data_IF_393790344209
#
_entry.id   IF_393790344209
#
_cell.length_a   1.000
_cell.length_b   1.000
_cell.length_c   1.000
_cell.angle_alpha   90.00
_cell.angle_beta   90.00
_cell.angle_gamma   90.00
#
_symmetry.space_group_name_H-M   'P 1'
#
loop_
_entity.id
_entity.type
_entity.pdbx_description
1 polymer ?
#
# COMPACT_ATOMS: atom_id res chain seq x y z
N UNK A 1 2.72 -36.17 -29.43
CA UNK A 1 2.55 -35.73 -28.01
C UNK A 1 3.59 -35.10 -27.54
N UNK A 2 3.76 -33.37 -27.72
CA UNK A 2 4.29 -32.28 -27.73
C UNK A 2 3.97 -31.52 -26.76
N UNK A 3 4.36 -32.11 -25.50
CA UNK A 3 3.61 -31.10 -24.26
C UNK A 3 5.02 -30.33 -23.66
N UNK A 4 3.97 -29.07 -24.12
CA UNK A 4 4.81 -27.43 -24.32
C UNK A 4 4.74 -27.30 -22.53
N UNK A 5 5.41 -27.41 -21.79
CA UNK A 5 5.52 -27.03 -20.36
C UNK A 5 6.07 -25.78 -19.93
N UNK A 6 4.55 -24.74 -19.52
CA UNK A 6 4.25 -23.53 -19.51
C UNK A 6 5.44 -23.80 -18.23
N UNK A 7 6.54 -22.76 -17.92
CA UNK A 7 7.10 -22.40 -17.33
C UNK A 7 6.98 -20.70 -16.89
N UNK A 8 5.86 -21.08 -16.05
CA UNK A 8 5.25 -19.65 -15.31
C UNK A 8 6.44 -19.15 -14.46
N UNK A 9 6.99 -18.26 -14.63
CA UNK A 9 8.07 -17.49 -14.23
C UNK A 9 7.20 -16.44 -13.66
N UNK A 10 7.05 -16.45 -12.11
CA UNK A 10 6.44 -15.14 -11.41
C UNK A 10 7.69 -14.57 -11.01
N UNK A 11 8.05 -13.40 -11.87
CA UNK A 11 8.89 -12.16 -11.73
C UNK A 11 8.02 -11.29 -10.77
N UNK A 12 8.38 -11.18 -9.76
CA UNK A 12 7.76 -10.33 -8.52
C UNK A 12 8.80 -9.28 -8.88
N UNK A 13 8.53 -8.58 -9.85
CA UNK A 13 8.71 -6.97 -10.06
C UNK A 13 8.25 -6.19 -9.49
N UNK A 14 8.98 -5.59 -8.85
CA UNK A 14 8.58 -4.49 -7.78
C UNK A 14 7.56 -3.23 -8.28
N UNK A 15 6.65 -3.60 -8.38
CA UNK A 15 5.47 -2.83 -9.29
C UNK A 15 5.45 -1.70 -8.70
N UNK A 16 5.38 -0.48 -9.19
CA UNK A 16 5.56 0.71 -9.55
C UNK A 16 4.02 0.88 -9.68
N UNK A 17 3.37 1.43 -8.88
CA UNK A 17 1.78 1.94 -8.38
C UNK A 17 1.85 3.71 -8.40
N UNK A 18 1.08 4.20 -9.05
CA UNK A 18 0.69 5.62 -8.72
C UNK A 18 -0.92 5.16 -8.12
N UNK A 19 -1.02 6.46 -7.34
CA UNK A 19 -2.14 6.38 -6.49
C UNK A 19 -2.55 7.58 -5.46
N UNK A 20 -3.45 7.88 -4.88
CA UNK A 20 -3.76 8.83 -3.95
C UNK A 20 -3.61 8.47 -2.57
N UNK A 21 -3.02 9.99 -2.02
CA UNK A 21 -2.94 9.88 -0.20
C UNK A 21 -4.08 10.10 0.13
N UNK A 22 -4.15 9.34 0.95
CA UNK A 22 -6.08 9.54 1.91
C UNK A 22 -5.32 9.51 3.16
N UNK A 23 -5.70 10.35 4.42
CA UNK A 23 -5.40 10.42 5.43
C UNK A 23 -6.69 10.85 6.27
N UNK A 24 -6.79 10.04 7.29
CA UNK A 24 -8.04 10.41 8.32
C UNK A 24 -7.23 10.04 9.65
N UNK A 25 -8.19 9.92 10.62
CA UNK A 25 -7.41 9.13 11.82
C UNK A 25 -7.35 7.65 12.21
N UNK A 26 -8.01 6.65 11.12
CA UNK A 26 -7.68 5.88 11.59
C UNK A 26 -6.50 5.19 10.51
N UNK A 27 -5.66 6.06 9.96
CA UNK A 27 -4.60 5.82 9.49
C UNK A 27 -3.97 6.76 7.77
N UNK A 28 -2.89 5.85 7.26
CA UNK A 28 -2.57 6.93 5.82
C UNK A 28 -2.92 5.77 4.94
N UNK A 29 -3.38 6.07 3.65
CA UNK A 29 -3.54 4.95 2.57
C UNK A 29 -3.20 5.48 1.18
N UNK A 30 -2.58 4.96 0.45
CA UNK A 30 -2.48 5.11 -0.76
C UNK A 30 -3.78 4.22 -1.60
N UNK A 31 -4.69 5.00 -2.72
CA UNK A 31 -5.83 4.68 -3.42
C UNK A 31 -5.74 4.93 -4.34
N UNK A 32 -5.31 3.46 -5.17
CA UNK A 32 -4.60 2.97 -6.07
C UNK A 32 -5.88 3.45 -7.32
N UNK A 33 -7.02 3.21 -6.98
CA UNK A 33 -8.20 2.94 -7.87
C UNK A 33 -9.61 3.31 -7.07
N UNK A 34 -10.83 3.50 -7.52
CA UNK A 34 -11.96 3.91 -6.60
C UNK A 34 -12.39 3.28 -5.55
N UNK A 35 -12.47 3.38 -4.42
CA UNK A 35 -12.46 2.24 -3.31
C UNK A 35 -11.68 0.66 -2.98
N UNK A 36 -10.13 1.25 -3.69
CA UNK A 36 -9.19 0.54 -3.36
C UNK A 36 -8.28 0.76 -2.90
N UNK A 37 -8.16 1.30 -1.89
CA UNK A 37 -7.26 1.69 -0.49
C UNK A 37 -6.02 0.63 0.49
N UNK A 38 -5.09 0.74 0.03
CA UNK A 38 -3.89 0.29 1.09
C UNK A 38 -3.73 0.98 2.02
N UNK A 39 -3.42 0.44 3.31
CA UNK A 39 -2.81 0.99 4.52
C UNK A 39 -1.78 0.55 4.38
N UNK A 40 -1.24 2.40 4.79
CA UNK A 40 0.24 2.32 4.67
C UNK A 40 0.66 2.22 6.07
N UNK A 41 1.98 0.65 6.78
CA UNK A 41 2.40 0.79 7.95
C UNK A 41 3.32 1.36 8.12
N UNK A 42 4.49 1.81 7.20
CA UNK A 42 5.29 2.81 7.16
C UNK A 42 5.35 4.46 7.18
N UNK A 43 4.01 4.73 7.51
CA UNK A 43 3.98 6.38 6.96
C UNK A 43 4.50 7.17 7.10
N UNK A 44 5.80 7.05 8.16
CA UNK A 44 6.84 8.22 7.85
C UNK A 44 7.15 8.50 6.68
N UNK A 45 7.09 7.88 5.64
CA UNK A 45 8.01 7.75 4.29
C UNK A 45 7.26 8.67 3.49
N UNK A 46 6.08 9.22 3.87
CA UNK A 46 5.03 9.76 3.02
C UNK A 46 5.21 10.76 3.86
N UNK A 47 5.72 11.65 4.86
CA UNK A 47 5.60 12.59 5.50
C UNK A 47 5.45 14.06 5.12
N UNK A 48 5.86 13.72 4.12
CA UNK A 48 6.59 15.19 3.00
C UNK A 48 5.44 15.06 2.20
N UNK A 49 4.33 14.37 1.68
CA UNK A 49 3.37 14.00 1.05
C UNK A 49 1.87 14.92 1.29
N UNK A 50 1.40 15.56 0.68
CA UNK A 50 0.06 16.47 1.13
C UNK A 50 -1.02 15.19 1.02
N UNK A 51 -2.36 15.09 1.81
CA UNK A 51 -3.72 14.78 1.66
C UNK A 51 -4.16 14.90 0.15
N UNK A 52 -4.48 14.06 -0.71
CA UNK A 52 -5.20 14.01 -1.73
C UNK A 52 -4.07 14.53 -3.05
N UNK A 53 -2.62 14.05 -2.08
CA UNK A 53 -1.42 13.76 -3.57
C UNK A 53 -1.49 13.41 -3.82
N UNK A 54 -1.00 12.95 -5.57
CA UNK A 54 -0.57 11.67 -6.55
C UNK A 54 0.69 11.55 -6.20
N UNK A 55 1.27 9.79 -5.94
CA UNK A 55 2.07 9.57 -5.14
C UNK A 55 2.23 8.25 -6.19
N UNK A 56 3.80 7.93 -7.22
CA UNK A 56 3.98 6.84 -7.15
C UNK A 56 5.37 5.91 -6.58
N UNK A 57 4.52 4.40 -6.03
CA UNK A 57 5.41 3.38 -4.85
C UNK A 57 5.10 2.43 -5.19
N UNK A 58 6.66 2.07 -4.71
CA UNK A 58 7.13 0.37 -4.96
C UNK A 58 6.72 -0.11 -3.62
N UNK A 59 5.68 -0.87 -3.23
CA UNK A 59 5.63 -1.55 -2.02
C UNK A 59 5.38 -3.23 -2.27
N UNK A 60 5.45 -3.39 -0.43
CA UNK A 60 4.99 -4.76 -0.74
C UNK A 60 4.25 -5.03 0.48
N UNK A 61 3.09 -6.32 -0.05
CA UNK A 61 2.50 -6.24 1.22
C UNK A 61 2.31 -7.22 2.17
N UNK A 62 1.88 -6.93 3.37
CA UNK A 62 2.27 -7.41 4.32
C UNK A 62 1.04 -7.74 5.26
N UNK A 63 0.68 -8.58 6.43
CA UNK A 63 -0.13 -9.23 7.55
C UNK A 63 -0.26 -8.36 8.30
N UNK A 64 0.53 -7.20 8.49
CA UNK A 64 0.07 -6.86 9.88
C UNK A 64 1.11 -5.44 9.82
N UNK A 65 0.88 -4.81 10.96
CA UNK A 65 1.21 -3.22 10.95
C UNK A 65 1.87 -2.83 12.59
N UNK A 66 2.98 -3.68 12.52
CA UNK A 66 3.91 -3.49 14.21
C UNK A 66 4.00 -1.91 14.20
N UNK A 67 4.07 -0.97 13.23
CA UNK A 67 3.95 0.20 14.16
C UNK A 67 3.03 0.98 14.00
N UNK A 68 1.76 0.00 14.24
CA UNK A 68 0.28 0.64 14.57
C UNK A 68 0.22 0.45 16.32
N UNK A 69 0.98 -0.47 17.13
CA UNK A 69 1.25 -1.18 18.01
C UNK A 69 0.87 0.23 19.20
N UNK A 70 0.35 0.23 20.19
CA UNK A 70 0.74 1.21 20.79
C UNK A 70 -0.29 2.85 20.11
N UNK A 71 -0.45 2.73 19.16
CA UNK A 71 -0.87 4.13 18.80
C UNK A 71 -2.04 4.50 18.43
N UNK A 72 -2.72 5.38 19.27
CA UNK A 72 -4.25 5.70 19.13
C UNK A 72 -4.77 5.96 18.07
N UNK A 73 -5.94 5.44 18.15
CA UNK A 73 -6.70 5.35 16.43
C UNK A 73 -7.83 5.93 17.03
N UNK A 74 -8.88 6.38 16.20
CA UNK A 74 -9.96 7.02 16.22
C UNK A 74 -10.77 5.50 16.56
N UNK A 75 -11.68 5.15 16.92
CA UNK A 75 -12.56 4.17 16.25
C UNK A 75 -13.53 3.82 15.09
N UNK A 76 -12.82 4.50 14.24
CA UNK A 76 -13.59 4.58 13.28
C UNK A 76 -13.22 3.43 12.05
N UNK A 77 -13.85 2.90 11.30
CA UNK A 77 -13.34 1.97 10.28
C UNK A 77 -13.36 2.61 9.04
N UNK A 78 -12.21 2.48 8.64
CA UNK A 78 -12.04 2.74 7.11
C UNK A 78 -11.59 1.83 6.13
N UNK A 79 -12.41 1.30 5.11
CA UNK A 79 -12.63 0.07 4.45
C UNK A 79 -10.83 0.05 3.23
N UNK A 80 -10.36 -1.06 3.27
CA UNK A 80 -9.10 -1.23 2.75
C UNK A 80 -9.06 -2.26 2.25
N UNK A 81 -7.82 -2.93 0.73
CA UNK A 81 -8.06 -4.15 0.47
C UNK A 81 -6.46 -4.93 0.84
N UNK A 82 -5.61 -4.14 1.88
CA UNK A 82 -4.84 -4.75 2.26
C UNK A 82 -4.03 -3.92 2.79
N UNK A 83 -2.95 -4.61 3.78
CA UNK A 83 -1.66 -3.19 4.08
C UNK A 83 -0.39 -3.74 3.49
N UNK A 84 -0.23 -2.71 3.31
CA UNK A 84 1.61 -2.31 2.49
C UNK A 84 2.78 -1.63 3.07
N UNK A 85 3.98 -2.17 2.88
CA UNK A 85 5.12 -1.38 3.32
C UNK A 85 5.59 -0.96 2.29
N UNK A 86 5.78 0.93 2.09
CA UNK A 86 6.33 1.10 0.88
C UNK A 86 7.90 0.79 0.77
N UNK A 87 8.60 0.54 -0.42
CA UNK A 87 9.75 0.35 0.12
C UNK A 87 10.53 1.22 -0.88
N UNK A 88 9.74 2.50 -1.88
CA UNK A 88 10.46 3.50 -2.27
C UNK A 88 9.28 4.39 -2.70
N UNK A 89 9.31 6.03 -2.76
CA UNK A 89 8.38 6.37 -3.67
C UNK A 89 9.19 7.16 -4.72
N UNK A 90 8.90 7.17 -5.72
CA UNK A 90 9.26 7.87 -7.67
C UNK A 90 8.83 9.13 -7.60
#
# INVERSE_FOLDING_TARGET
MSGLSFLSCKSVHDRLQTGTIVRDCTGTYVRVAENEDYLVCNADILTAKKDGEKVSVVYDHTKECAERDGKIMCMMYHENKGMISIKSIK
#
